data_IF_973236735212
#
_entry.id   IF_973236735212
#
_cell.length_a   1.000
_cell.length_b   1.000
_cell.length_c   1.000
_cell.angle_alpha   90.00
_cell.angle_beta   90.00
_cell.angle_gamma   90.00
#
_symmetry.space_group_name_H-M   'P 1'
#
loop_
_entity.id
_entity.type
_entity.pdbx_description
1 polymer ?
#
# COMPACT_ATOMS: atom_id res chain seq x y z
N UNK A 1 15.58 -11.35 8.36
CA UNK A 1 13.97 -11.15 7.99
C UNK A 1 13.37 -12.70 8.99
N UNK A 2 11.97 -11.86 8.66
CA UNK A 2 10.77 -12.54 9.38
C UNK A 2 10.44 -13.53 8.69
N UNK A 3 9.64 -14.41 9.13
CA UNK A 3 8.96 -15.76 8.24
C UNK A 3 7.50 -14.88 7.37
N UNK A 4 7.18 -13.62 8.20
CA UNK A 4 6.37 -12.88 7.19
C UNK A 4 7.19 -11.73 5.95
N UNK A 5 8.25 -12.02 6.38
CA UNK A 5 8.79 -10.58 5.20
C UNK A 5 9.53 -11.79 3.78
N UNK A 6 10.11 -12.96 3.99
CA UNK A 6 9.86 -14.25 3.10
C UNK A 6 8.63 -14.36 2.38
N UNK A 7 7.25 -14.66 3.50
CA UNK A 7 6.15 -14.75 2.51
C UNK A 7 6.05 -13.74 1.75
N UNK A 8 5.87 -12.44 2.15
CA UNK A 8 5.65 -11.24 1.51
C UNK A 8 6.74 -11.05 -0.12
N UNK A 9 8.16 -11.58 -0.09
CA UNK A 9 8.43 -11.79 -0.92
C UNK A 9 8.34 -13.11 -1.80
N UNK A 10 7.75 -14.16 -1.58
CA UNK A 10 7.65 -14.87 -2.35
C UNK A 10 6.14 -14.62 -3.40
N UNK A 11 5.26 -13.98 -2.50
CA UNK A 11 4.11 -13.90 -3.30
C UNK A 11 3.88 -12.32 -3.47
N UNK A 12 4.63 -11.44 -3.25
CA UNK A 12 4.38 -10.24 -4.11
C UNK A 12 5.72 -9.87 -4.95
N UNK A 13 6.94 -10.17 -4.87
CA UNK A 13 8.03 -9.68 -5.33
C UNK A 13 8.55 -10.83 -6.43
N UNK A 14 8.86 -11.79 -6.24
CA UNK A 14 9.39 -13.48 -6.77
C UNK A 14 8.21 -13.38 -8.04
N UNK A 15 7.49 -12.83 -7.86
CA UNK A 15 6.18 -12.94 -9.52
C UNK A 15 6.24 -11.79 -10.10
N UNK A 16 7.37 -10.72 -9.76
CA UNK A 16 8.14 -9.36 -10.93
C UNK A 16 6.62 -8.27 -10.83
N UNK A 17 5.91 -8.51 -10.24
CA UNK A 17 4.42 -8.13 -10.41
C UNK A 17 4.38 -6.70 -9.44
N UNK A 18 5.17 -6.89 -8.54
CA UNK A 18 5.28 -5.65 -7.37
C UNK A 18 6.90 -5.31 -7.55
N UNK A 19 6.99 -4.21 -7.27
CA UNK A 19 8.58 -3.84 -6.98
C UNK A 19 9.03 -3.43 -5.26
N UNK A 20 7.94 -3.29 -4.52
CA UNK A 20 7.88 -3.43 -3.11
C UNK A 20 6.54 -3.53 -2.34
N UNK A 21 6.56 -4.40 -1.07
CA UNK A 21 5.34 -5.05 -0.81
C UNK A 21 5.52 -5.65 0.46
N UNK A 22 4.58 -5.24 1.85
CA UNK A 22 4.46 -5.32 2.81
C UNK A 22 3.24 -5.80 3.49
N UNK A 23 3.22 -6.20 5.15
CA UNK A 23 2.13 -6.41 5.65
C UNK A 23 2.29 -4.85 6.47
N UNK A 24 0.85 -4.49 6.66
CA UNK A 24 0.97 -3.40 7.89
C UNK A 24 -0.77 -3.69 8.60
N UNK A 25 -0.48 -3.42 10.01
CA UNK A 25 -2.04 -3.38 10.55
C UNK A 25 -2.74 -2.01 10.48
N UNK A 26 -4.17 -2.27 10.82
CA UNK A 26 -4.91 -1.07 10.17
C UNK A 26 -4.50 0.24 10.75
N UNK A 27 -3.95 0.27 11.35
CA UNK A 27 -3.31 1.97 12.38
C UNK A 27 -1.82 2.25 11.30
N UNK A 28 -1.87 1.07 9.72
CA UNK A 28 -0.76 1.25 8.90
C UNK A 28 0.65 1.21 9.47
N UNK A 29 0.87 0.42 10.83
CA UNK A 29 2.50 0.14 11.16
C UNK A 29 2.63 -0.90 10.53
N UNK A 30 3.49 -1.07 9.24
CA UNK A 30 4.31 -2.24 9.09
C UNK A 30 4.80 -3.21 9.66
N UNK A 31 4.51 -4.66 9.88
CA UNK A 31 5.43 -5.36 10.54
C UNK A 31 6.09 -6.35 9.40
N UNK A 32 5.69 -6.07 8.16
CA UNK A 32 6.77 -7.44 7.58
C UNK A 32 6.91 -6.25 5.55
N UNK A 33 8.05 -6.44 5.63
CA UNK A 33 8.44 -6.14 3.67
C UNK A 33 9.54 -7.07 3.11
N UNK A 34 9.14 -6.86 1.61
CA UNK A 34 10.25 -7.00 0.70
C UNK A 34 10.10 -6.19 -0.66
N UNK A 35 11.61 -5.83 -1.34
CA UNK A 35 11.36 -5.10 -2.49
C UNK A 35 12.19 -6.04 -3.28
N UNK A 36 12.05 -6.25 -4.70
CA UNK A 36 13.28 -6.38 -5.43
C UNK A 36 14.43 -5.56 -5.60
N UNK A 37 14.49 -4.63 -5.03
CA UNK A 37 16.17 -3.99 -4.83
C UNK A 37 15.73 -3.45 -3.76
N UNK A 38 16.77 -2.92 -3.60
CA UNK A 38 17.07 -2.30 -2.32
C UNK A 38 16.96 -2.48 -0.67
N UNK A 39 16.65 -1.47 -0.04
CA UNK A 39 15.97 -1.77 1.65
C UNK A 39 14.59 -1.47 1.41
N UNK A 40 13.65 -2.61 1.98
CA UNK A 40 12.59 -2.95 1.45
C UNK A 40 11.94 -1.57 2.63
N UNK A 41 12.16 -1.81 3.95
CA UNK A 41 11.88 -0.94 5.38
C UNK A 41 11.85 0.85 4.97
N UNK A 42 13.43 1.03 3.68
CA UNK A 42 13.01 1.93 3.51
C UNK A 42 12.19 2.85 2.04
N UNK A 43 11.87 1.61 1.46
CA UNK A 43 11.25 1.64 0.68
C UNK A 43 9.46 1.97 0.14
N UNK A 44 9.11 1.12 1.68
CA UNK A 44 7.85 1.22 2.20
C UNK A 44 7.31 2.38 3.32
N UNK A 45 8.74 2.28 4.29
CA UNK A 45 8.66 3.57 5.68
C UNK A 45 9.14 4.57 5.64
N UNK A 46 9.24 5.88 5.88
CA UNK A 46 9.70 6.93 5.51
C UNK A 46 9.49 7.70 7.19
N UNK A 47 10.40 7.88 7.59
CA UNK A 47 10.16 8.98 8.93
C UNK A 47 9.52 10.34 8.68
N UNK A 48 8.62 11.40 9.91
CA UNK A 48 8.17 12.00 9.50
C UNK A 48 9.24 13.09 8.67
N UNK A 49 8.09 13.63 7.85
CA UNK A 49 8.43 14.81 6.72
C UNK A 49 7.96 15.88 6.34
N UNK A 50 8.79 17.05 6.30
CA UNK A 50 8.09 18.33 5.46
C UNK A 50 7.28 18.10 4.09
N UNK A 51 6.22 18.46 4.10
CA UNK A 51 5.62 18.52 2.16
C UNK A 51 4.68 19.73 2.09
N UNK A 52 5.00 19.87 1.09
CA UNK A 52 4.34 21.50 0.88
C UNK A 52 3.13 20.73 -0.04
N UNK A 53 1.97 21.12 1.22
CA UNK A 53 0.68 20.83 0.83
C UNK A 53 0.06 21.99 -0.19
N UNK A 54 -1.18 21.54 -1.34
CA UNK A 54 -2.05 22.63 -1.24
C UNK A 54 -2.88 22.76 -0.72
N UNK A 55 -3.56 24.19 -0.07
CA UNK A 55 -4.31 24.52 0.79
C UNK A 55 -5.36 24.41 0.19
N UNK A 56 -6.69 24.88 1.08
CA UNK A 56 -8.13 24.76 0.39
C UNK A 56 -8.62 25.53 -0.48
N UNK A 57 -7.77 26.56 -0.49
CA UNK A 57 -7.66 27.31 -1.63
C UNK A 57 -7.40 27.04 -3.10
N UNK A 58 -6.70 25.42 -3.13
CA UNK A 58 -6.25 25.33 -4.26
C UNK A 58 -5.50 25.74 -4.89
N UNK A 59 -4.83 27.07 -4.62
CA UNK A 59 -3.60 27.35 -4.87
C UNK A 59 -2.08 27.86 -4.32
N UNK A 60 -2.51 27.94 -2.96
CA UNK A 60 -1.48 28.46 -2.19
C UNK A 60 -1.06 26.99 -1.25
N UNK A 61 0.38 27.13 -0.92
CA UNK A 61 0.74 25.77 -0.74
C UNK A 61 1.43 25.84 0.88
N UNK A 62 1.51 24.94 1.85
CA UNK A 62 2.18 25.43 3.06
C UNK A 62 2.80 24.16 3.52
N UNK A 63 3.83 24.12 4.39
CA UNK A 63 4.41 23.41 4.77
C UNK A 63 4.09 22.20 5.86
N UNK A 64 3.47 20.94 5.46
CA UNK A 64 2.38 20.37 6.79
C UNK A 64 3.86 18.87 7.10
N UNK A 65 3.46 18.85 8.44
CA UNK A 65 4.77 17.31 8.75
C UNK A 65 3.29 16.27 7.86
N UNK A 66 4.26 15.57 7.54
CA UNK A 66 3.59 14.15 6.59
C UNK A 66 3.88 13.38 7.45
N UNK A 67 3.28 11.81 8.21
CA UNK A 67 3.50 11.17 8.57
C UNK A 67 2.84 10.26 7.63
N UNK A 68 4.05 8.89 7.23
CA UNK A 68 2.96 8.12 6.15
C UNK A 68 2.89 7.35 6.80
N UNK A 69 2.78 6.35 7.62
CA UNK A 69 1.72 5.64 9.23
C UNK A 69 0.38 6.20 8.66
N UNK A 70 0.02 7.60 9.55
CA UNK A 70 -0.93 8.17 9.31
C UNK A 70 -2.15 8.09 8.51
N UNK A 71 -1.50 8.44 7.29
CA UNK A 71 -2.23 8.32 6.07
C UNK A 71 -2.31 7.18 5.27
N UNK A 72 -2.07 6.53 5.56
CA UNK A 72 -2.00 4.98 5.40
C UNK A 72 -3.28 4.58 6.36
N UNK A 73 -3.11 4.79 7.45
CA UNK A 73 -4.40 4.05 8.63
C UNK A 73 -5.56 4.74 8.06
N UNK A 74 -5.47 6.39 7.57
CA UNK A 74 -6.80 7.33 6.71
C UNK A 74 -7.16 6.65 5.64
N UNK A 75 -6.39 5.80 4.69
CA UNK A 75 -6.43 5.91 3.53
C UNK A 75 -7.24 4.04 3.65
N UNK A 76 -6.73 3.18 4.46
CA UNK A 76 -7.38 2.11 4.70
C UNK A 76 -8.90 2.23 5.94
N UNK A 77 -8.51 3.17 6.35
CA UNK A 77 -10.20 2.70 7.72
C UNK A 77 -11.01 4.06 7.12
N UNK A 78 -10.74 4.73 6.40
CA UNK A 78 -11.37 5.89 5.69
C UNK A 78 -11.72 6.00 4.36
N UNK A 79 -11.12 5.29 3.80
CA UNK A 79 -11.12 5.31 2.10
C UNK A 79 -10.63 6.98 1.58
N UNK A 80 -9.79 7.84 2.35
CA UNK A 80 -9.45 9.05 2.21
C UNK A 80 -8.71 9.04 2.73
N UNK A 81 -7.64 10.35 1.97
CA UNK A 81 -6.82 10.95 2.50
C UNK A 81 -6.16 12.02 1.95
N UNK A 82 -6.75 13.41 2.13
CA UNK A 82 -7.02 14.51 2.47
C UNK A 82 -5.45 14.93 1.34
N UNK A 83 -4.24 14.81 2.72
CA UNK A 83 -2.96 15.29 1.75
C UNK A 83 -2.39 14.31 1.14
N UNK A 84 -2.98 13.36 0.72
CA UNK A 84 -2.24 12.25 -0.34
C UNK A 84 -2.14 10.77 0.57
N UNK A 85 -2.18 9.41 0.29
CA UNK A 85 -1.63 8.51 1.10
C UNK A 85 0.19 8.86 0.72
N UNK A 86 0.60 8.10 1.74
CA UNK A 86 2.47 8.29 1.36
C UNK A 86 2.51 6.94 1.63
N UNK A 87 3.92 6.81 1.45
CA UNK A 87 4.43 5.01 1.20
C UNK A 87 5.73 5.16 0.83
N UNK A 88 6.61 5.13 1.86
CA UNK A 88 8.37 5.27 1.52
C UNK A 88 8.69 6.80 1.41
N UNK A 89 7.81 7.90 1.27
CA UNK A 89 8.00 9.19 1.24
C UNK A 89 7.20 9.33 -0.25
N UNK A 90 6.77 8.69 -0.78
CA UNK A 90 6.15 8.57 -2.47
C UNK A 90 4.74 9.32 -1.87
N UNK A 91 4.30 10.20 -2.53
CA UNK A 91 2.95 10.41 -2.36
C UNK A 91 1.98 10.31 -3.86
N UNK A 92 1.07 9.47 -3.22
CA UNK A 92 0.01 8.90 -4.12
C UNK A 92 -1.29 9.60 -4.07
N UNK A 93 -2.44 9.31 -5.22
CA UNK A 93 -4.01 9.59 -4.83
C UNK A 93 -4.44 8.20 -4.51
N UNK A 94 -5.53 8.32 -3.92
CA UNK A 94 -6.74 7.30 -3.69
C UNK A 94 -7.68 7.48 -5.42
N UNK A 95 -7.66 6.64 -5.92
CA UNK A 95 -8.55 6.45 -7.42
C UNK A 95 -9.31 5.98 -7.13
N UNK A 96 -9.37 4.65 -6.64
CA UNK A 96 -10.81 4.09 -6.31
C UNK A 96 -10.71 3.16 -4.63
N UNK A 97 -11.77 2.75 -4.21
CA UNK A 97 -11.88 2.22 -2.77
C UNK A 97 -13.41 1.66 -3.08
N UNK A 98 -12.79 0.01 -3.18
CA UNK A 98 -14.09 -1.20 -3.69
C UNK A 98 -14.47 -1.93 -2.16
N UNK A 99 -15.19 -1.20 -0.98
CA UNK A 99 -15.97 -2.60 0.25
C UNK A 99 -16.39 -3.89 -0.13
N UNK A 100 -16.23 -3.99 0.61
CA UNK A 100 -16.52 -5.93 0.54
C UNK A 100 -16.50 -6.56 -1.00
N UNK A 101 -15.22 -6.29 -1.47
CA UNK A 101 -15.20 -7.01 -2.86
C UNK A 101 -14.80 -8.83 -2.44
N UNK A 102 -15.27 -9.27 -3.56
CA UNK A 102 -15.37 -10.67 -3.22
C UNK A 102 -14.31 -11.09 -4.26
N UNK A 103 -13.33 -11.76 -3.69
CA UNK A 103 -12.27 -12.50 -4.07
C UNK A 103 -12.22 -13.90 -4.05
N UNK A 104 -12.88 -14.84 -4.72
CA UNK A 104 -13.22 -15.98 -4.85
C UNK A 104 -13.99 -16.48 -3.44
N UNK A 105 -13.70 -16.98 -2.49
CA UNK A 105 -14.28 -17.10 -0.99
C UNK A 105 -13.72 -16.15 -0.21
N UNK A 106 -13.30 -14.98 -0.13
CA UNK A 106 -12.58 -13.85 0.52
C UNK A 106 -13.45 -12.61 0.07
N UNK A 107 -13.80 -12.02 1.16
CA UNK A 107 -14.63 -10.99 1.28
C UNK A 107 -13.47 -9.77 1.94
N UNK A 108 -12.91 -8.57 0.66
CA UNK A 108 -11.74 -7.73 1.09
C UNK A 108 -12.04 -6.65 1.14
N UNK A 109 -11.58 -5.32 1.51
CA UNK A 109 -11.65 -4.17 0.98
C UNK A 109 -10.12 -3.86 0.15
N UNK A 110 -10.68 -2.98 -0.59
CA UNK A 110 -9.30 -2.60 -1.38
C UNK A 110 -9.50 -1.25 -2.09
N UNK A 111 -8.42 -0.53 -1.90
CA UNK A 111 -7.97 0.20 -1.80
C UNK A 111 -7.09 0.88 -2.71
N UNK A 112 -7.15 1.26 -4.04
CA UNK A 112 -6.15 1.72 -5.42
C UNK A 112 -5.83 3.02 -5.00
N UNK A 113 -4.50 3.33 -5.03
CA UNK A 113 -3.76 4.59 -4.95
C UNK A 113 -2.81 4.56 -6.04
N UNK A 114 -2.61 5.51 -7.15
CA UNK A 114 -1.57 5.89 -7.92
C UNK A 114 -0.97 7.24 -8.07
N UNK A 115 -0.08 6.52 -8.60
CA UNK A 115 1.08 8.21 -8.92
C UNK A 115 1.79 8.64 -10.21
N UNK A 116 2.54 8.79 -10.99
CA UNK A 116 3.16 9.10 -12.21
C UNK A 116 3.84 7.75 -11.80
N UNK A 117 4.13 6.72 -13.71
CA UNK A 117 4.58 5.51 -13.38
C UNK A 117 4.10 4.69 -12.62
N UNK A 118 3.41 5.17 -11.94
CA UNK A 118 2.67 3.48 -10.86
C UNK A 118 2.11 3.77 -9.44
N UNK A 119 1.99 2.75 -8.83
CA UNK A 119 0.58 3.28 -8.09
C UNK A 119 0.63 2.14 -6.73
N UNK A 120 -0.01 1.94 -5.63
CA UNK A 120 -0.11 1.13 -5.05
C UNK A 120 -1.36 0.59 -4.88
N UNK A 121 -1.89 -1.00 -4.22
CA UNK A 121 -2.98 -1.52 -3.34
C UNK A 121 -2.63 -1.47 -2.10
N UNK A 122 -4.15 -0.99 -1.67
CA UNK A 122 -3.95 -1.78 0.05
C UNK A 122 -5.00 -2.74 -0.18
N UNK A 123 -4.93 -3.50 0.32
CA UNK A 123 -5.68 -4.93 0.32
C UNK A 123 -6.28 -5.15 2.18
N UNK A 124 -7.15 -4.77 2.57
CA UNK A 124 -7.50 -5.06 4.44
C UNK A 124 -8.56 -6.43 3.84
N UNK A 125 -7.97 -7.43 5.17
CA UNK A 125 -8.17 -8.49 4.80
C UNK A 125 -9.56 -8.59 5.51
N UNK A 126 -9.84 -7.33 6.55
CA UNK A 126 -10.77 -7.46 7.82
C UNK A 126 -10.48 -7.93 8.70
N UNK A 127 -9.24 -8.42 8.91
CA UNK A 127 -9.13 -9.81 10.34
C UNK A 127 -7.96 -8.95 10.85
N UNK A 128 -7.46 -7.60 10.38
CA UNK A 128 -6.03 -6.69 11.49
C UNK A 128 -5.08 -7.06 10.58
N UNK A 129 -5.39 -7.41 9.26
CA UNK A 129 -3.65 -7.34 8.11
C UNK A 129 -4.23 -6.36 6.38
N UNK A 130 -3.40 -5.74 6.62
CA UNK A 130 -3.54 -5.10 5.30
C UNK A 130 -2.07 -5.11 4.09
N UNK A 131 -2.28 -5.75 3.16
CA UNK A 131 -1.20 -6.24 2.43
C UNK A 131 -1.31 -5.15 1.64
N UNK A 132 -0.16 -4.38 1.62
CA UNK A 132 0.72 -3.38 0.51
C UNK A 132 1.56 -3.74 -0.89
N UNK A 133 1.24 -3.31 -1.60
CA UNK A 133 1.53 -3.81 -3.27
C UNK A 133 1.95 -2.55 -4.04
N UNK A 134 3.32 -2.20 -4.17
CA UNK A 134 3.78 -0.93 -5.04
C UNK A 134 4.51 -1.39 -6.66
N UNK A 135 3.91 -0.81 -7.14
CA UNK A 135 4.38 -1.14 -8.88
C UNK A 135 4.99 -0.36 -9.24
N UNK A 136 6.00 -0.18 -10.49
CA UNK A 136 6.52 0.48 -10.93
C UNK A 136 6.44 0.06 -12.60
N UNK A 137 5.79 1.35 -13.34
CA UNK A 137 5.64 1.26 -14.43
C UNK A 137 7.13 0.95 -15.34
N UNK A 138 7.90 1.34 -15.22
CA UNK A 138 9.08 1.69 -15.49
C UNK A 138 9.80 0.18 -15.75
N UNK A 139 9.51 -0.57 -14.50
CA UNK A 139 9.72 -2.58 -14.88
C UNK A 139 9.14 -3.08 -15.22
N UNK A 140 7.84 -2.81 -16.10
CA UNK A 140 7.16 -3.40 -17.09
C UNK A 140 6.03 -3.96 -16.18
N UNK A 141 5.63 -3.46 -14.73
CA UNK A 141 4.75 -3.67 -14.06
C UNK A 141 3.48 -2.50 -14.73
N UNK A 142 1.96 -3.63 -13.75
CA UNK A 142 1.47 -2.98 -14.03
C UNK A 142 0.11 -2.97 -12.93
N UNK A 143 -1.06 -1.84 -12.95
CA UNK A 143 -2.27 -2.17 -12.13
C UNK A 143 -2.75 -3.34 -12.03
N UNK A 144 -3.11 -3.91 -12.91
CA UNK A 144 -3.67 -5.45 -13.18
C UNK A 144 -2.71 -6.45 -13.08
N UNK A 145 -1.84 -6.49 -12.97
CA UNK A 145 -1.00 -7.70 -12.19
C UNK A 145 -0.90 -7.64 -10.66
N UNK A 146 -0.48 -6.21 -10.50
CA UNK A 146 -0.06 -5.64 -8.55
C UNK A 146 -1.21 -6.12 -7.93
N UNK A 147 -2.55 -5.68 -8.45
CA UNK A 147 -3.99 -6.00 -7.88
C UNK A 147 -4.22 -7.67 -7.68
N UNK A 148 -3.73 -8.16 -8.93
CA UNK A 148 -4.00 -9.61 -8.97
C UNK A 148 -3.35 -10.27 -7.88
N UNK A 149 -1.53 -10.15 -7.38
CA UNK A 149 -1.49 -10.84 -6.76
C UNK A 149 -1.31 -10.14 -5.40
N UNK A 150 -1.69 -9.06 -5.38
CA UNK A 150 -2.05 -8.23 -3.51
C UNK A 150 -3.23 -9.12 -3.75
N UNK A 151 -4.52 -9.50 -4.39
CA UNK A 151 -5.58 -10.34 -4.03
C UNK A 151 -5.22 -11.92 -3.57
N UNK A 152 -4.28 -12.03 -4.11
CA UNK A 152 -3.98 -13.72 -4.01
C UNK A 152 -2.94 -13.68 -2.73
N UNK A 153 -2.27 -13.19 -2.35
CA UNK A 153 -2.04 -13.00 -0.78
C UNK A 153 -2.93 -12.89 0.31
N UNK A 154 -3.92 -11.42 0.06
CA UNK A 154 -4.85 -11.56 0.68
C UNK A 154 -5.95 -11.95 1.06
N UNK A 155 -6.19 -13.16 0.35
CA UNK A 155 -6.86 -14.25 0.27
C UNK A 155 -6.38 -15.66 0.74
N UNK A 156 -5.03 -15.74 0.71
CA UNK A 156 -4.39 -16.47 1.41
C UNK A 156 -4.40 -16.52 2.83
N UNK A 157 -4.32 -14.96 3.23
CA UNK A 157 -4.44 -14.00 4.30
C UNK A 157 -5.40 -14.62 5.58
N UNK A 158 -6.58 -14.53 4.68
CA UNK A 158 -8.16 -14.56 5.18
C UNK A 158 -7.89 -16.14 5.39
N UNK A 159 -7.79 -17.09 4.28
CA UNK A 159 -8.04 -18.10 4.89
C UNK A 159 -7.53 -18.73 5.69
N UNK A 160 -6.31 -18.13 6.56
CA UNK A 160 -5.09 -18.27 7.64
C UNK A 160 -6.04 -17.78 8.94
N UNK A 161 -6.80 -16.74 8.71
CA UNK A 161 -7.37 -16.21 9.96
C UNK A 161 -6.17 -14.65 10.32
N UNK A 162 -5.83 -14.64 9.07
CA UNK A 162 -5.35 -13.03 9.03
C UNK A 162 -5.66 -11.72 8.40
#
# INVERSE_FOLDING_TARGET
MSEWDDMVKEWLIDTGSVCAGGLCSIDGAFYAASADQGDAWKTLVREDHEENVIQSDGVSEAAELINDQTTLCQAISEGKAPNGVWVGGNKYKIIRVEKDFQQNDATVHVTFCNRPQGGCFLVDTQNGTVVVAVYDESKDQSSGNCKKVALQLAEYLVSQGY
#
